data_IF_976927165265
#
_entry.id   IF_976927165265
#
_cell.length_a   1.000
_cell.length_b   1.000
_cell.length_c   1.000
_cell.angle_alpha   90.00
_cell.angle_beta   90.00
_cell.angle_gamma   90.00
#
_symmetry.space_group_name_H-M   'P 1'
#
loop_
_entity.id
_entity.type
_entity.pdbx_description
1 polymer ?
#
# COMPACT_ATOMS: atom_id res chain seq x y z
N UNK A 1 -18.66 -10.12 1.19
CA UNK A 1 -17.83 -8.67 1.79
C UNK A 1 -17.52 -7.91 0.34
N UNK A 2 -18.03 -7.06 0.13
CA UNK A 2 -18.36 -6.11 -0.78
C UNK A 2 -18.24 -4.76 -0.75
N UNK A 3 -17.93 -3.86 -2.09
CA UNK A 3 -17.31 -2.84 -1.76
C UNK A 3 -16.54 -2.03 -1.28
N UNK A 4 -15.36 -1.84 -1.97
CA UNK A 4 -14.37 -1.11 -1.76
C UNK A 4 -14.84 -0.30 -0.77
N UNK A 5 -14.29 0.11 0.11
CA UNK A 5 -14.85 1.59 1.17
C UNK A 5 -13.83 2.57 0.34
N UNK A 6 -14.67 3.47 0.31
CA UNK A 6 -14.73 5.00 -0.16
C UNK A 6 -12.85 5.55 -0.15
N UNK A 7 -11.78 5.61 -1.00
CA UNK A 7 -10.60 5.27 -0.80
C UNK A 7 -10.10 6.52 0.42
N UNK A 8 -11.00 7.64 0.45
CA UNK A 8 -11.15 8.59 1.43
C UNK A 8 -11.37 8.35 2.75
N UNK A 9 -12.27 7.13 2.82
CA UNK A 9 -12.43 6.64 4.68
C UNK A 9 -11.50 5.88 4.69
N UNK A 10 -10.70 5.39 3.95
CA UNK A 10 -9.44 4.01 4.21
C UNK A 10 -8.50 5.12 4.61
N UNK A 11 -8.01 6.14 3.80
CA UNK A 11 -7.20 7.17 4.19
C UNK A 11 -7.66 7.84 5.91
N UNK A 12 -8.68 7.93 6.12
CA UNK A 12 -9.05 8.65 7.49
C UNK A 12 -8.57 7.17 8.42
N UNK A 13 -9.03 6.04 8.16
CA UNK A 13 -9.34 5.48 9.26
C UNK A 13 -8.04 4.79 9.37
N UNK A 14 -7.36 4.99 8.49
CA UNK A 14 -5.67 5.10 8.25
C UNK A 14 -4.47 5.36 8.91
N UNK A 15 -4.93 7.33 9.12
CA UNK A 15 -4.29 8.06 9.89
C UNK A 15 -5.07 7.93 11.61
N UNK A 16 -6.06 6.98 11.68
CA UNK A 16 -6.78 6.96 13.28
C UNK A 16 -5.98 5.53 13.51
N UNK A 17 -5.01 4.56 12.60
CA UNK A 17 -4.78 3.69 13.43
C UNK A 17 -5.51 2.99 13.50
N UNK A 18 -6.66 2.65 12.76
CA UNK A 18 -7.66 1.94 12.42
C UNK A 18 -7.51 0.66 11.37
N UNK A 19 -6.81 0.59 10.65
CA UNK A 19 -6.29 -0.62 9.75
C UNK A 19 -5.69 -1.44 10.16
N UNK A 20 -5.52 -2.29 9.90
CA UNK A 20 -4.30 -3.50 10.23
C UNK A 20 -3.59 -3.35 9.20
N UNK A 21 -2.18 -4.54 9.13
CA UNK A 21 -1.36 -4.12 8.65
C UNK A 21 -2.08 -4.67 7.14
N UNK A 22 -2.52 -5.67 6.48
CA UNK A 22 -3.19 -6.08 5.42
C UNK A 22 -4.17 -5.09 4.71
N UNK A 23 -5.24 -4.50 5.66
CA UNK A 23 -5.84 -3.50 5.25
C UNK A 23 -4.74 -2.20 4.63
N UNK A 24 -4.29 -2.00 5.04
CA UNK A 24 -3.29 -0.94 5.08
C UNK A 24 -2.13 -1.10 3.77
N UNK A 25 -2.28 -2.21 3.37
CA UNK A 25 -1.60 -2.47 2.17
C UNK A 25 -2.01 -2.58 1.53
N UNK A 26 -3.28 -2.83 1.18
CA UNK A 26 -4.25 -3.05 0.50
C UNK A 26 -4.68 -1.26 -0.27
N UNK A 27 -5.18 -0.76 0.94
CA UNK A 27 -4.78 0.73 0.91
C UNK A 27 -3.65 1.28 -0.24
N UNK A 28 -2.47 1.05 0.35
CA UNK A 28 -1.48 1.25 -0.64
C UNK A 28 -0.88 0.91 -1.64
N UNK A 29 -1.71 -0.41 -1.94
CA UNK A 29 -1.86 -0.58 -3.28
C UNK A 29 -2.92 0.10 -4.15
N UNK A 30 -3.75 0.35 -3.61
CA UNK A 30 -4.77 1.34 -4.46
C UNK A 30 -4.19 3.01 -4.94
N UNK A 31 -3.21 3.27 -3.70
CA UNK A 31 -2.91 4.65 -3.78
C UNK A 31 -1.50 4.35 -5.00
N UNK A 32 -1.12 3.44 -4.87
CA UNK A 32 -0.37 3.41 -6.47
C UNK A 32 -0.84 3.27 -7.42
N UNK A 33 -1.48 2.93 -7.90
CA UNK A 33 -2.24 1.82 -8.83
C UNK A 33 -3.65 3.71 -9.61
N UNK A 34 -3.71 4.14 -8.72
CA UNK A 34 -4.43 5.21 -8.93
C UNK A 34 -2.93 6.47 -9.00
N UNK A 35 -2.17 6.28 -9.09
CA UNK A 35 -0.99 7.36 -8.88
C UNK A 35 -1.14 8.61 -7.95
N UNK A 36 -2.05 7.80 -7.00
CA UNK A 36 -2.26 9.30 -5.78
C UNK A 36 -1.42 9.28 -5.11
N UNK A 37 -0.38 8.64 -4.50
CA UNK A 37 0.21 8.20 -3.45
C UNK A 37 1.27 9.09 -3.84
N UNK A 38 1.99 9.73 -4.86
CA UNK A 38 2.90 10.21 -5.56
C UNK A 38 2.26 11.57 -5.56
N UNK A 39 0.86 12.17 -5.68
CA UNK A 39 0.11 13.23 -5.62
C UNK A 39 -0.20 14.24 -4.31
N UNK A 40 -0.15 12.76 -3.56
CA UNK A 40 -0.70 13.28 -1.60
C UNK A 40 0.47 14.27 -1.32
N UNK A 41 0.24 15.04 -0.28
CA UNK A 41 1.59 15.60 0.51
C UNK A 41 1.81 14.88 1.55
N UNK A 42 2.57 15.05 2.68
CA UNK A 42 3.10 14.40 3.66
C UNK A 42 3.83 13.30 3.39
N UNK A 43 3.37 11.76 4.33
CA UNK A 43 4.05 10.97 4.40
C UNK A 43 3.44 9.87 3.12
N UNK A 44 2.47 10.18 2.64
CA UNK A 44 1.78 9.29 1.28
C UNK A 44 2.94 8.46 0.58
N UNK A 45 3.55 9.15 -0.32
CA UNK A 45 4.45 8.45 -1.15
C UNK A 45 6.17 8.08 -0.42
N UNK A 46 6.50 8.95 0.87
CA UNK A 46 7.49 7.94 1.31
C UNK A 46 7.02 6.39 2.11
N UNK A 47 6.03 6.38 2.46
CA UNK A 47 5.22 5.00 2.92
C UNK A 47 5.21 4.49 1.55
N UNK A 48 4.35 4.56 0.36
CA UNK A 48 4.12 3.86 -0.68
C UNK A 48 5.96 3.37 -1.47
N UNK A 49 7.02 4.53 -1.45
CA UNK A 49 8.03 3.71 -1.67
C UNK A 49 8.79 3.05 -0.75
N UNK A 50 9.02 2.78 0.45
CA UNK A 50 9.71 2.54 1.74
C UNK A 50 8.22 0.69 1.58
N UNK A 51 7.21 0.52 1.01
CA UNK A 51 6.58 -0.52 0.87
C UNK A 51 7.18 -1.48 -0.64
N UNK A 52 7.18 -0.53 -1.65
CA UNK A 52 8.02 -0.85 -2.93
C UNK A 52 9.51 -1.14 -2.78
N UNK A 53 10.15 -0.50 -1.73
CA UNK A 53 11.37 -0.94 -1.14
C UNK A 53 11.76 -2.00 -0.79
N UNK A 54 10.75 -2.66 -0.07
CA UNK A 54 10.62 -3.78 0.62
C UNK A 54 9.90 -5.41 0.04
N UNK A 55 9.60 -4.81 -1.29
CA UNK A 55 9.01 -6.02 -1.92
C UNK A 55 7.97 -6.39 -1.79
N UNK A 56 6.89 -5.58 -0.89
CA UNK A 56 5.98 -5.75 -0.45
C UNK A 56 4.81 -5.49 -1.77
N UNK A 57 4.87 -4.28 -2.58
CA UNK A 57 4.17 -3.56 -3.13
C UNK A 57 5.69 -3.56 -4.75
N UNK A 58 4.35 -3.97 -5.92
CA UNK A 58 5.02 -4.68 -6.91
C UNK A 58 5.68 -2.71 -7.76
N UNK A 59 6.60 -2.23 -8.18
CA UNK A 59 6.49 -0.48 -8.34
C UNK A 59 5.62 -0.42 -9.64
N UNK A 60 5.61 -1.22 -10.58
CA UNK A 60 5.23 -0.65 -12.12
C UNK A 60 3.53 -1.34 -12.29
N UNK A 61 3.41 -2.42 -11.07
CA UNK A 61 1.52 -2.83 -11.72
C UNK A 61 0.71 -2.29 -9.94
N UNK A 62 1.67 -2.12 -8.76
CA UNK A 62 0.82 -1.87 -7.19
C UNK A 62 0.62 -2.52 -7.48
N UNK A 63 0.74 -3.88 -8.24
CA UNK A 63 0.15 -5.42 -7.09
C UNK A 63 1.12 -5.46 -6.11
N UNK A 64 -0.01 -6.11 -4.57
CA UNK A 64 0.56 -6.58 -3.75
C UNK A 64 1.34 -8.08 -4.02
N UNK A 65 2.63 -7.99 -3.95
CA UNK A 65 3.29 -9.20 -3.82
C UNK A 65 3.01 -10.05 -3.17
N UNK A 66 2.91 -11.72 -3.07
CA UNK A 66 2.86 -12.60 -2.60
C UNK A 66 4.26 -12.34 -1.78
N UNK A 67 4.56 -13.38 -0.44
CA UNK A 67 5.98 -13.12 0.45
C UNK A 67 6.43 -14.56 -0.38
N UNK A 68 6.61 -14.46 -1.50
CA UNK A 68 7.53 -15.71 -1.60
C UNK A 68 8.82 -15.19 -1.05
N UNK A 69 9.41 -15.93 0.20
CA UNK A 69 10.68 -15.95 0.88
C UNK A 69 11.19 -16.74 -0.37
N UNK A 70 11.98 -16.03 -0.89
CA UNK A 70 13.06 -16.24 -2.01
C UNK A 70 14.61 -15.96 -0.68
N UNK A 71 14.61 -17.10 -0.13
CA UNK A 71 15.52 -17.57 0.51
C UNK A 71 16.68 -17.46 -0.40
N UNK A 72 17.50 -16.36 -0.30
CA UNK A 72 18.77 -16.67 -1.61
C UNK A 72 19.82 -16.78 -0.43
N UNK A 73 19.89 -18.06 0.43
CA UNK A 73 21.16 -18.00 1.26
C UNK A 73 21.93 -18.80 0.52
N UNK A 74 22.42 -17.78 -0.20
CA UNK A 74 23.88 -17.67 -1.26
C UNK A 74 24.87 -17.10 -0.52
#
# INVERSE_FOLDING_TARGET
MGAMGSLVVDMMSYEAGELDSDDSLDLFSDLIKSGMAWKLQGHWGRTAKALIDRGMIDEESGDITPLVLEVDWL
#
